data_IF_332083657048
#
_entry.id   IF_332083657048
#
_cell.length_a   1.000
_cell.length_b   1.000
_cell.length_c   1.000
_cell.angle_alpha   90.00
_cell.angle_beta   90.00
_cell.angle_gamma   90.00
#
_symmetry.space_group_name_H-M   'P 1'
#
loop_
_entity.id
_entity.type
_entity.pdbx_description
1 polymer ?
#
# COMPACT_ATOMS: atom_id res chain seq x y z
N UNK A 1 -19.18 -4.20 -3.72
CA UNK A 1 -18.87 -2.45 -2.72
C UNK A 1 -19.70 -2.58 -1.03
N UNK A 2 -19.96 -3.30 -0.38
CA UNK A 2 -20.20 -3.59 0.65
C UNK A 2 -18.90 -3.86 1.63
N UNK A 3 -18.11 -4.71 0.66
CA UNK A 3 -16.83 -5.41 1.81
C UNK A 3 -15.66 -4.36 2.42
N UNK A 4 -15.64 -3.38 1.06
CA UNK A 4 -14.77 -2.09 1.62
C UNK A 4 -15.21 -0.95 2.92
N UNK A 5 -16.95 -0.64 3.38
CA UNK A 5 -17.14 -0.29 4.24
C UNK A 5 -16.99 -1.18 5.40
N UNK A 6 -17.19 -2.27 5.40
CA UNK A 6 -17.17 -2.76 6.86
C UNK A 6 -16.16 -3.06 7.51
N UNK A 7 -14.81 -3.12 6.42
CA UNK A 7 -13.69 -3.12 6.85
C UNK A 7 -12.40 -2.09 6.85
N UNK A 8 -12.40 -1.91 8.33
CA UNK A 8 -12.02 -0.65 8.52
C UNK A 8 -10.07 -0.30 8.55
N UNK A 9 -9.87 -1.90 8.85
CA UNK A 9 -8.37 -2.31 8.95
C UNK A 9 -7.86 -2.12 7.48
N UNK A 10 -6.80 -2.03 6.87
CA UNK A 10 -6.24 -2.15 5.86
C UNK A 10 -5.67 -3.58 5.28
N UNK A 11 -5.01 -3.71 6.72
CA UNK A 11 -4.90 -5.57 6.54
C UNK A 11 -6.05 -6.06 6.27
N UNK A 12 -7.33 -6.10 6.75
CA UNK A 12 -8.36 -7.00 6.75
C UNK A 12 -8.78 -6.83 5.08
N UNK A 13 -8.76 -5.35 4.65
CA UNK A 13 -9.03 -5.75 2.93
C UNK A 13 -7.90 -6.09 1.79
N UNK A 14 -6.97 -6.29 2.07
CA UNK A 14 -5.73 -6.67 1.63
C UNK A 14 -6.16 -8.19 1.39
N UNK A 15 -5.77 -9.02 2.34
CA UNK A 15 -6.72 -9.83 3.15
C UNK A 15 -7.43 -10.83 2.34
N UNK A 16 -8.68 -10.47 2.39
CA UNK A 16 -9.98 -10.25 1.22
C UNK A 16 -9.61 -10.38 0.36
N UNK A 17 -9.03 -9.62 -0.94
CA UNK A 17 -8.67 -8.98 -2.09
C UNK A 17 -8.28 -9.88 -2.47
N UNK A 18 -6.95 -10.49 -1.92
CA UNK A 18 -5.39 -11.75 -2.00
C UNK A 18 -6.42 -12.75 -2.30
N UNK A 19 -7.28 -13.06 -1.07
CA UNK A 19 -8.26 -14.55 -1.29
C UNK A 19 -9.11 -14.48 -2.32
N UNK A 20 -9.55 -13.51 -2.76
CA UNK A 20 -10.41 -13.22 -4.04
C UNK A 20 -9.56 -13.54 -5.40
N UNK A 21 -8.45 -12.89 -5.28
CA UNK A 21 -7.60 -13.20 -6.37
C UNK A 21 -7.56 -14.37 -6.56
N UNK A 22 -6.44 -15.25 -5.22
CA UNK A 22 -6.15 -16.67 -5.50
C UNK A 22 -7.23 -18.16 -6.11
N UNK A 23 -9.04 -17.10 -5.69
CA UNK A 23 -9.97 -18.41 -5.45
C UNK A 23 -10.51 -17.99 -7.10
N UNK A 24 -10.55 -16.87 -7.58
CA UNK A 24 -11.21 -16.45 -8.62
C UNK A 24 -10.22 -15.98 -9.80
N UNK A 25 -8.73 -15.86 -9.69
CA UNK A 25 -7.94 -15.80 -11.07
C UNK A 25 -8.13 -13.98 -11.22
N UNK A 26 -8.59 -13.40 -10.20
CA UNK A 26 -8.93 -11.70 -10.45
C UNK A 26 -7.97 -11.00 -9.88
N UNK A 27 -6.93 -10.77 -10.80
CA UNK A 27 -5.50 -9.62 -10.52
C UNK A 27 -6.31 -8.33 -10.37
N UNK A 28 -7.25 -7.61 -11.32
CA UNK A 28 -7.86 -6.48 -11.50
C UNK A 28 -8.60 -6.34 -10.04
N UNK A 29 -9.33 -7.56 -9.34
CA UNK A 29 -10.18 -7.05 -8.34
C UNK A 29 -9.04 -6.45 -7.08
N UNK A 30 -7.89 -7.36 -6.65
CA UNK A 30 -7.08 -7.15 -5.81
C UNK A 30 -6.25 -5.82 -5.87
N UNK A 31 -6.00 -5.53 -7.12
CA UNK A 31 -5.10 -4.62 -7.31
C UNK A 31 -6.13 -2.86 -7.59
N UNK A 32 -7.07 -3.40 -7.77
CA UNK A 32 -8.25 -1.65 -7.55
C UNK A 32 -8.59 -1.83 -5.92
N UNK A 33 -8.50 -3.08 -5.30
CA UNK A 33 -9.21 -2.74 -3.48
C UNK A 33 -8.16 -2.26 -2.92
N UNK A 34 -6.53 -2.56 -3.17
CA UNK A 34 -5.31 -1.96 -2.64
C UNK A 34 -5.20 -0.63 -2.94
N UNK A 35 -5.50 -0.45 -4.56
CA UNK A 35 -5.01 1.37 -4.88
C UNK A 35 -5.94 2.35 -3.95
N UNK A 36 -7.09 1.52 -4.08
CA UNK A 36 -8.46 2.20 -3.00
C UNK A 36 -8.04 2.22 -1.72
N UNK A 37 -7.33 1.66 -0.95
CA UNK A 37 -7.49 1.57 0.14
C UNK A 37 -5.94 2.53 0.70
N UNK A 38 -5.38 2.61 -0.32
CA UNK A 38 -3.97 3.43 -0.32
C UNK A 38 -4.32 4.79 -0.36
N UNK A 39 -5.47 5.21 -1.72
CA UNK A 39 -5.90 6.29 -1.88
C UNK A 39 -6.44 6.86 -0.63
N UNK A 40 -7.30 6.39 0.00
CA UNK A 40 -8.20 6.41 0.82
C UNK A 40 -7.14 6.90 2.53
N UNK A 41 -5.96 6.27 2.22
CA UNK A 41 -4.91 6.22 3.39
C UNK A 41 -4.26 7.35 3.18
N UNK A 42 -3.76 7.92 2.20
CA UNK A 42 -2.70 8.77 1.56
C UNK A 42 -3.81 10.48 1.42
N UNK A 43 -5.22 10.08 1.06
CA UNK A 43 -6.19 11.50 1.53
C UNK A 43 -6.29 11.67 2.86
N UNK A 44 -6.31 10.73 3.66
CA UNK A 44 -6.51 11.03 5.27
C UNK A 44 -5.34 11.52 5.71
N UNK A 45 -3.84 11.25 5.11
CA UNK A 45 -2.61 11.61 5.45
C UNK A 45 -2.33 12.98 5.42
N UNK A 46 -2.93 13.80 4.11
CA UNK A 46 -2.86 15.04 3.80
C UNK A 46 -4.26 15.93 4.60
N UNK A 47 -5.76 15.45 4.64
CA UNK A 47 -6.59 15.60 4.90
C UNK A 47 -6.57 16.25 6.65
N UNK A 48 -5.79 15.22 7.61
CA UNK A 48 -5.76 15.41 8.93
C UNK A 48 -5.06 16.29 9.76
N UNK A 49 -3.77 16.75 8.58
CA UNK A 49 -2.84 18.28 8.85
C UNK A 49 -3.48 19.50 8.46
N UNK A 50 -4.48 19.22 7.03
CA UNK A 50 -5.38 20.10 6.60
C UNK A 50 -6.12 20.91 7.65
N UNK A 51 -7.06 19.45 7.93
CA UNK A 51 -8.03 20.13 8.85
C UNK A 51 -7.12 20.07 10.70
N UNK A 52 -6.22 19.69 10.83
CA UNK A 52 -5.15 20.19 11.97
C UNK A 52 -4.69 21.97 12.08
N UNK A 53 -4.54 22.51 10.89
CA UNK A 53 -4.45 23.69 11.12
C UNK A 53 -5.31 24.59 10.78
N UNK A 54 -6.71 24.08 10.23
CA UNK A 54 -8.07 25.10 9.77
C UNK A 54 -8.60 24.88 10.99
N UNK A 55 -8.63 23.86 11.95
CA UNK A 55 -9.16 23.92 13.69
C UNK A 55 -8.43 24.61 14.51
N UNK A 56 -6.93 24.48 14.24
CA UNK A 56 -6.32 24.96 15.26
C UNK A 56 -5.18 26.46 14.48
N UNK A 57 -5.59 27.67 14.71
CA UNK A 57 -5.15 28.63 14.08
C UNK A 57 -3.26 28.75 14.46
N UNK A 58 -3.02 28.01 14.69
CA UNK A 58 -1.79 28.04 15.16
C UNK A 58 -0.73 27.20 13.88
N UNK A 59 0.36 28.05 13.55
CA UNK A 59 1.30 27.45 12.37
C UNK A 59 1.82 26.03 12.33
N UNK A 60 1.59 25.12 12.22
CA UNK A 60 1.57 23.63 11.80
C UNK A 60 3.69 23.13 12.56
N UNK A 61 3.81 23.07 13.36
CA UNK A 61 4.69 22.86 13.11
C UNK A 61 5.07 21.67 12.40
N UNK A 62 6.58 21.36 11.86
CA UNK A 62 7.03 19.79 10.85
C UNK A 62 7.46 19.27 11.51
N UNK A 63 7.30 19.30 12.66
CA UNK A 63 7.15 18.32 13.78
C UNK A 63 5.82 17.50 13.70
N UNK A 64 4.70 18.18 14.33
CA UNK A 64 3.54 17.77 13.98
C UNK A 64 3.21 17.09 12.97
N UNK A 65 3.02 17.71 11.41
CA UNK A 65 3.28 17.26 10.39
C UNK A 65 3.24 15.93 10.34
N UNK A 66 4.59 15.61 10.83
CA UNK A 66 5.70 14.31 10.31
C UNK A 66 4.95 13.35 11.57
N UNK A 67 4.26 13.87 12.25
CA UNK A 67 3.77 12.88 13.23
C UNK A 67 2.20 12.35 12.29
N UNK A 68 1.23 13.28 11.49
CA UNK A 68 0.26 13.34 11.39
C UNK A 68 0.67 12.26 9.92
N UNK A 69 1.77 12.44 9.14
CA UNK A 69 1.51 11.70 8.12
C UNK A 69 2.15 9.77 8.46
N UNK A 70 1.35 8.75 8.22
CA UNK A 70 2.11 7.69 8.32
C UNK A 70 3.47 7.32 7.59
N UNK A 71 4.18 6.57 8.40
CA UNK A 71 5.53 6.51 7.98
C UNK A 71 5.50 5.67 6.42
N UNK A 72 4.28 5.10 6.06
CA UNK A 72 4.33 3.80 5.13
C UNK A 72 3.76 4.92 3.90
N UNK A 73 3.23 5.66 3.69
CA UNK A 73 2.73 7.01 3.13
C UNK A 73 3.94 7.50 2.09
N UNK A 74 4.73 7.66 3.38
CA UNK A 74 6.18 8.58 2.59
C UNK A 74 6.72 7.75 1.98
N UNK A 75 7.05 6.17 2.52
CA UNK A 75 7.93 5.47 2.00
C UNK A 75 7.35 4.72 0.55
N UNK A 76 5.79 5.06 0.18
CA UNK A 76 5.50 4.31 -0.69
C UNK A 76 5.31 5.53 -2.19
N UNK A 77 5.67 6.78 -1.17
CA UNK A 77 5.36 7.87 -2.40
C UNK A 77 7.38 7.89 -2.67
N UNK A 78 7.79 7.72 -2.27
CA UNK A 78 9.03 7.72 -2.44
C UNK A 78 10.04 6.45 -3.25
N UNK A 79 9.09 5.46 -3.33
CA UNK A 79 9.48 4.39 -4.26
C UNK A 79 8.65 4.46 -5.41
N UNK A 80 7.32 4.90 -5.32
CA UNK A 80 6.45 5.17 -6.65
C UNK A 80 7.62 6.72 -7.55
N UNK A 81 8.59 7.50 -7.04
CA UNK A 81 9.17 8.49 -7.03
C UNK A 81 10.73 8.00 -8.07
N UNK A 82 10.83 7.04 -7.13
CA UNK A 82 12.44 5.84 -7.64
C UNK A 82 11.90 5.43 -8.62
N UNK A 83 10.67 4.45 -8.81
CA UNK A 83 9.94 3.73 -9.97
C UNK A 83 9.91 4.88 -10.97
N UNK A 84 9.35 5.98 -10.91
CA UNK A 84 9.11 6.96 -12.02
C UNK A 84 10.27 7.48 -13.10
N UNK A 85 11.51 7.95 -11.80
CA UNK A 85 12.70 8.41 -12.53
C UNK A 85 13.30 7.16 -12.97
N UNK A 86 13.39 5.93 -12.48
CA UNK A 86 14.53 4.99 -13.41
C UNK A 86 13.26 4.12 -14.49
N UNK A 87 12.16 4.33 -14.46
CA UNK A 87 11.10 4.08 -16.16
C UNK A 87 11.42 5.44 -16.96
N UNK A 88 11.66 6.68 -16.69
CA UNK A 88 11.87 7.58 -17.45
C UNK A 88 13.20 7.27 -17.78
N UNK A 89 14.60 7.33 -16.69
CA UNK A 89 15.84 6.68 -17.67
C UNK A 89 15.97 5.80 -18.41
N UNK A 90 15.04 4.71 -18.51
CA UNK A 90 14.72 3.17 -19.23
C UNK A 90 14.50 4.06 -20.48
N UNK A 91 13.55 4.44 -20.71
CA UNK A 91 12.43 5.30 -22.02
C UNK A 91 13.41 5.82 -22.60
N UNK A 92 14.26 6.87 -22.19
CA UNK A 92 15.06 8.25 -23.11
C UNK A 92 16.15 7.71 -23.61
N UNK A 93 17.01 6.23 -23.08
CA UNK A 93 17.74 6.07 -23.52
C UNK A 93 19.18 6.35 -22.99
N UNK A 94 18.88 6.85 -22.29
CA UNK A 94 20.31 7.49 -21.60
C UNK A 94 20.92 6.65 -20.66
N UNK A 95 20.37 5.34 -20.14
CA UNK A 95 20.84 4.26 -19.87
C UNK A 95 21.73 3.00 -20.59
N UNK A 96 22.61 2.54 -19.99
CA UNK A 96 23.70 1.78 -20.79
C UNK A 96 22.10 -0.03 -21.08
N UNK A 97 22.27 -0.52 -22.27
CA UNK A 97 21.55 -1.42 -22.54
C UNK A 97 21.65 -2.41 -21.53
N UNK A 98 22.33 -2.90 -21.23
CA UNK A 98 22.32 -3.95 -19.73
C UNK A 98 21.90 -3.02 -18.44
N UNK A 99 22.08 -2.09 -17.83
CA UNK A 99 21.21 -1.13 -16.99
C UNK A 99 19.99 -1.19 -17.37
N UNK A 100 19.52 -0.92 -18.62
CA UNK A 100 17.77 -0.96 -19.02
C UNK A 100 17.37 -2.50 -18.79
N UNK A 101 18.32 -3.55 -19.11
CA UNK A 101 17.94 -4.69 -18.46
C UNK A 101 17.97 -4.97 -17.50
N UNK A 102 18.89 -4.72 -16.53
CA UNK A 102 19.52 -4.82 -15.16
C UNK A 102 17.70 -4.57 -14.56
N UNK A 103 17.50 -3.18 -14.71
CA UNK A 103 16.06 -2.35 -14.35
C UNK A 103 15.28 -3.11 -14.41
N UNK A 104 14.84 -3.17 -15.47
CA UNK A 104 13.34 -4.37 -16.18
C UNK A 104 13.50 -5.42 -15.43
N UNK A 105 14.78 -6.81 -14.91
CA UNK A 105 14.32 -7.68 -14.00
C UNK A 105 14.57 -7.48 -12.63
N UNK A 106 14.82 -6.30 -12.46
CA UNK A 106 14.95 -5.76 -10.98
C UNK A 106 13.75 -5.60 -10.56
N UNK A 107 12.64 -4.80 -11.66
CA UNK A 107 11.17 -4.42 -11.24
C UNK A 107 10.78 -5.69 -11.23
N UNK A 108 10.61 -6.47 -12.47
CA UNK A 108 9.68 -7.61 -12.55
C UNK A 108 9.93 -8.69 -11.26
N UNK A 109 11.13 -8.64 -10.70
CA UNK A 109 11.77 -9.67 -9.64
C UNK A 109 11.00 -9.14 -8.21
N UNK A 110 11.15 -7.32 -8.20
CA UNK A 110 10.90 -7.11 -6.86
C UNK A 110 8.85 -7.13 -7.32
N UNK A 111 8.19 -6.65 -8.03
CA UNK A 111 6.64 -6.37 -8.28
C UNK A 111 6.19 -7.79 -8.30
N UNK A 112 6.51 -8.79 -9.08
CA UNK A 112 6.35 -10.16 -9.42
C UNK A 112 6.47 -10.93 -8.38
N UNK A 113 7.95 -11.95 -7.85
CA UNK A 113 8.08 -12.82 -6.93
C UNK A 113 7.90 -12.05 -5.44
N UNK A 114 9.11 -11.29 -5.62
CA UNK A 114 9.01 -10.62 -3.82
C UNK A 114 8.13 -9.96 -3.48
N UNK A 115 6.98 -9.46 -3.82
CA UNK A 115 5.72 -8.58 -3.56
C UNK A 115 4.61 -9.91 -3.08
N UNK A 116 4.76 -10.48 -4.36
CA UNK A 116 3.50 -11.98 -3.81
C UNK A 116 3.39 -12.65 -2.87
N UNK A 117 5.26 -13.23 -2.72
CA UNK A 117 5.81 -13.83 -1.28
C UNK A 117 5.63 -13.08 -0.22
N UNK A 118 5.97 -11.98 -0.08
CA UNK A 118 5.81 -10.91 1.62
C UNK A 118 4.60 -11.14 1.59
N UNK A 119 3.72 -10.56 0.21
CA UNK A 119 2.08 -10.72 0.45
C UNK A 119 1.71 -11.88 1.08
N UNK A 120 2.03 -13.07 0.83
CA UNK A 120 1.48 -14.49 1.18
C UNK A 120 1.71 -14.80 2.55
N UNK A 121 2.97 -14.34 3.24
CA UNK A 121 3.87 -13.76 4.72
C UNK A 121 3.04 -12.82 5.45
N UNK A 122 2.55 -11.82 5.03
CA UNK A 122 2.02 -10.98 5.90
C UNK A 122 0.36 -11.62 6.15
N UNK A 123 0.03 -12.02 5.15
CA UNK A 123 -1.58 -12.97 5.02
C UNK A 123 -1.23 -13.81 6.31
N UNK A 124 -0.66 -14.66 5.92
CA UNK A 124 -0.05 -15.48 7.66
C UNK A 124 0.27 -14.61 8.54
N UNK A 125 0.57 -13.91 8.29
CA UNK A 125 1.02 -13.11 9.71
C UNK A 125 -0.82 -12.20 10.22
N UNK A 126 -1.22 -12.13 9.59
CA UNK A 126 -2.80 -11.05 9.87
C UNK A 126 -3.16 -12.45 10.22
N UNK A 127 -3.62 -13.84 9.74
CA UNK A 127 -4.57 -14.66 9.96
C UNK A 127 -4.00 -14.97 11.75
N UNK A 128 -2.79 -15.54 11.74
CA UNK A 128 -2.79 -15.20 13.26
C UNK A 128 -2.44 -14.46 14.40
N UNK A 129 -3.11 -13.18 14.26
CA UNK A 129 -3.18 -11.75 15.03
C UNK A 129 -4.51 -11.89 15.43
N UNK A 130 -5.57 -12.65 14.25
CA UNK A 130 -7.02 -12.86 14.95
C UNK A 130 -6.63 -13.72 16.22
N UNK A 131 -7.51 -13.13 17.00
CA UNK A 131 -7.23 -14.33 18.21
C UNK A 131 -8.29 -15.49 18.27
N UNK A 132 -8.16 -16.54 18.47
CA UNK A 132 -9.32 -17.67 18.72
C UNK A 132 -10.23 -17.14 19.10
N UNK A 133 -10.29 -16.18 20.17
CA UNK A 133 -11.15 -15.70 21.43
C UNK A 133 -12.41 -15.23 21.05
N UNK A 134 -12.36 -14.36 19.26
CA UNK A 134 -13.42 -13.64 18.96
C UNK A 134 -14.34 -14.71 18.44
N UNK A 135 -13.96 -15.91 18.44
CA UNK A 135 -14.89 -16.97 17.78
C UNK A 135 -15.97 -17.41 18.84
N UNK A 136 -15.21 -17.96 20.19
CA UNK A 136 -15.51 -18.12 21.74
C UNK A 136 -16.64 -17.24 21.62
N UNK A 137 -17.15 -15.97 21.63
CA UNK A 137 -18.46 -15.40 21.83
C UNK A 137 -19.07 -15.39 20.55
N UNK A 138 -19.44 -15.94 19.85
CA UNK A 138 -20.07 -16.23 18.72
C UNK A 138 -20.54 -17.75 18.62
N UNK A 139 -20.61 -18.25 19.84
CA UNK A 139 -21.53 -19.82 20.19
C UNK A 139 -22.86 -19.11 21.76
#
# INVERSE_FOLDING_TARGET
>A
VFLGLAIHDTAQVMGAGLAYERTYGDEEAFKTAAITKLMRNGFLAAALPAMAISVGGGKPSVSALRKAVPAFVLAFMAAALLRSAGDATASSGTMSPDACAAWKKATSFVGGTLASNLLGVAMAGLGLSISASVFNGVG
#
